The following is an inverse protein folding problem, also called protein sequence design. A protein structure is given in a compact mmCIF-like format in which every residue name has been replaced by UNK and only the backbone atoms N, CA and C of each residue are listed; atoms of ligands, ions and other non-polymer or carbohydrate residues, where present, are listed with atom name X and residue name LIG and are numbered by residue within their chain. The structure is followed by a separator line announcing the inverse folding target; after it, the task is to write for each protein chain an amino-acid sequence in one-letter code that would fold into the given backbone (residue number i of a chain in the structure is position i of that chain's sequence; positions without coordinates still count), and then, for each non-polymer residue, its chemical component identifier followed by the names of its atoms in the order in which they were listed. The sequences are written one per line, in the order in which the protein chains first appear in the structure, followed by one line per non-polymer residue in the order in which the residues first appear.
data_IF_283716062114
#
_entry.id   IF_283716062114
#
_cell.length_a   1.000
_cell.length_b   1.000
_cell.length_c   1.000
_cell.angle_alpha   90.00
_cell.angle_beta   90.00
_cell.angle_gamma   90.00
#
_symmetry.space_group_name_H-M   'P 1'
#
loop_
_entity.id
_entity.type
_entity.pdbx_description
1 polymer ?
#
# COMPACT_ATOMS: atom_id res chain seq x y z
N UNK A 1 1.61 18.78 -14.13
CA UNK A 1 2.30 18.42 -15.02
C UNK A 1 3.33 16.98 -14.15
N UNK A 2 2.73 16.05 -13.93
CA UNK A 2 4.32 15.38 -13.29
C UNK A 2 5.15 14.71 -14.41
N UNK A 3 6.02 15.53 -14.00
CA UNK A 3 7.70 15.46 -14.78
C UNK A 3 7.96 13.81 -14.80
N UNK A 4 7.77 12.63 -15.51
CA UNK A 4 8.33 10.91 -14.98
C UNK A 4 9.84 11.11 -15.60
N UNK A 5 10.47 11.30 -14.21
CA UNK A 5 11.88 11.05 -14.32
C UNK A 5 12.39 9.16 -14.93
N UNK A 6 13.00 9.25 -16.00
CA UNK A 6 13.38 8.06 -15.92
C UNK A 6 13.99 7.01 -15.06
N UNK A 7 13.46 5.74 -14.96
CA UNK A 7 13.53 4.64 -13.64
C UNK A 7 15.15 4.62 -13.75
N UNK A 8 15.95 4.78 -14.68
CA UNK A 8 17.32 4.61 -14.88
C UNK A 8 18.60 6.04 -14.11
N UNK A 9 17.61 7.07 -14.69
CA UNK A 9 17.88 8.29 -14.01
C UNK A 9 17.83 8.48 -12.45
N UNK A 10 16.89 7.65 -12.02
CA UNK A 10 16.67 7.51 -10.08
C UNK A 10 18.21 6.78 -9.71
N UNK A 11 18.02 5.80 -10.41
CA UNK A 11 19.36 4.92 -9.95
C UNK A 11 20.94 5.81 -10.03
N UNK A 12 20.92 6.21 -10.80
CA UNK A 12 22.18 7.47 -11.21
C UNK A 12 22.02 8.27 -10.13
N UNK A 13 20.91 9.26 -10.12
CA UNK A 13 20.85 10.05 -8.51
C UNK A 13 21.46 9.46 -7.11
N UNK A 14 20.73 8.25 -6.98
CA UNK A 14 20.79 7.17 -5.80
C UNK A 14 22.29 7.04 -5.54
N UNK A 15 22.68 6.74 -6.50
CA UNK A 15 24.31 6.06 -6.74
C UNK A 15 25.50 7.23 -6.87
N UNK A 16 24.99 8.65 -6.87
CA UNK A 16 25.37 9.77 -6.56
C UNK A 16 25.72 10.02 -5.31
N UNK A 17 24.46 9.80 -4.06
CA UNK A 17 24.96 9.74 -2.85
C UNK A 17 26.00 9.44 -2.54
N UNK A 18 26.75 9.73 -0.89
CA UNK A 18 27.13 9.01 -0.63
C UNK A 18 26.77 7.43 0.25
N UNK A 19 27.31 6.40 1.06
CA UNK A 19 26.96 5.13 1.44
C UNK A 19 26.06 5.64 2.50
N UNK A 20 26.39 6.59 3.40
CA UNK A 20 25.62 7.46 4.68
C UNK A 20 24.32 7.83 3.81
N UNK A 21 24.56 9.05 2.97
CA UNK A 21 23.15 9.09 2.71
C UNK A 21 21.85 8.18 1.95
N UNK A 22 22.85 6.90 0.95
CA UNK A 22 21.95 6.10 0.68
C UNK A 22 21.22 5.33 1.37
N UNK A 23 22.18 4.92 2.87
CA UNK A 23 21.26 4.19 4.07
C UNK A 23 20.13 5.07 4.67
N UNK A 24 19.96 6.21 5.12
CA UNK A 24 19.21 7.23 5.21
C UNK A 24 17.86 6.77 4.25
N UNK A 25 18.55 7.65 2.91
CA UNK A 25 17.25 7.50 1.85
C UNK A 25 16.76 5.91 1.45
N UNK A 26 17.22 5.04 2.07
CA UNK A 26 16.40 3.68 2.18
C UNK A 26 15.71 3.52 3.15
N UNK A 27 15.99 3.69 4.09
CA UNK A 27 15.13 3.69 5.54
C UNK A 27 14.20 4.28 5.60
N UNK A 28 14.45 6.14 4.67
CA UNK A 28 13.36 6.81 4.46
C UNK A 28 12.14 6.26 3.15
N UNK A 29 12.16 5.67 2.36
CA UNK A 29 11.64 5.61 1.31
C UNK A 29 10.95 3.91 1.76
N UNK A 30 11.42 3.30 2.67
CA UNK A 30 10.88 2.17 3.43
C UNK A 30 9.57 2.13 4.56
N UNK A 31 9.65 3.71 5.42
CA UNK A 31 9.18 3.82 6.39
C UNK A 31 7.97 5.01 5.26
N UNK A 32 8.28 5.30 4.73
CA UNK A 32 7.09 5.86 3.79
C UNK A 32 6.06 4.84 3.02
N UNK A 33 6.17 3.94 2.62
CA UNK A 33 5.86 2.99 1.89
C UNK A 33 4.72 2.08 3.01
N UNK A 34 5.41 1.81 4.28
CA UNK A 34 4.96 0.82 5.31
C UNK A 34 3.34 2.16 5.42
N UNK A 35 3.76 3.42 5.87
CA UNK A 35 3.17 4.43 6.07
C UNK A 35 2.13 4.58 4.97
N UNK A 36 2.08 4.13 3.85
CA UNK A 36 1.22 4.54 2.73
C UNK A 36 0.16 3.25 2.82
N UNK A 37 0.74 1.81 2.63
CA UNK A 37 0.26 0.55 3.42
C UNK A 37 -0.60 0.61 4.61
N UNK A 38 -0.37 1.31 5.43
CA UNK A 38 -1.05 1.70 6.56
C UNK A 38 -2.25 2.48 6.40
N UNK A 39 -1.82 3.57 5.73
CA UNK A 39 -3.48 4.62 5.31
C UNK A 39 -4.36 4.06 4.36
N UNK A 40 -3.56 3.05 3.54
CA UNK A 40 -4.63 2.39 2.31
C UNK A 40 -5.48 1.12 3.80
N UNK A 41 -5.29 0.57 4.39
CA UNK A 41 -5.64 -0.56 5.02
C UNK A 41 -6.62 0.91 6.41
N UNK A 42 -6.22 1.95 6.50
CA UNK A 42 -7.20 2.66 7.88
C UNK A 42 -8.42 2.97 6.67
N UNK A 43 -8.18 3.53 5.24
CA UNK A 43 -8.93 3.54 4.31
C UNK A 43 -10.40 2.78 3.81
N UNK A 44 -9.51 1.23 4.06
CA UNK A 44 -10.13 0.10 3.59
C UNK A 44 -11.08 -0.19 5.35
N UNK A 45 -10.65 -0.25 6.14
CA UNK A 45 -11.50 -0.41 7.37
C UNK A 45 -12.62 0.62 7.52
N UNK A 46 -12.52 1.69 7.71
CA UNK A 46 -13.72 2.82 7.39
C UNK A 46 -15.09 2.34 6.49
N UNK A 47 -14.18 1.65 5.31
CA UNK A 47 -15.48 1.78 4.42
C UNK A 47 -16.15 0.54 4.79
N UNK A 48 -15.49 -0.37 5.26
CA UNK A 48 -15.92 -1.92 5.66
C UNK A 48 -16.76 -1.17 6.98
N UNK A 49 -16.52 -0.90 7.89
CA UNK A 49 -16.92 -0.22 9.00
C UNK A 49 -18.34 0.58 8.84
N UNK A 50 -18.64 1.22 8.06
CA UNK A 50 -19.65 2.12 6.94
C UNK A 50 -20.72 0.80 7.03
N UNK A 51 -19.91 0.13 5.98
CA UNK A 51 -20.96 -0.78 5.54
C UNK A 51 -21.36 -1.79 6.62
N UNK A 52 -20.53 -2.19 7.21
CA UNK A 52 -21.36 -2.96 8.48
C UNK A 52 -22.50 -1.89 9.03
N UNK A 53 -22.43 -1.08 9.37
CA UNK A 53 -22.97 0.44 10.33
C UNK A 53 -24.64 0.47 8.89
N UNK A 54 -24.05 0.19 7.90
CA UNK A 54 -25.47 0.10 6.71
C UNK A 54 -26.18 -0.89 6.83
N UNK A 55 -25.95 -2.11 7.19
CA UNK A 55 -25.96 -3.21 6.89
C UNK A 55 -25.64 -4.43 5.42
N UNK A 56 -25.11 -3.31 4.63
CA UNK A 56 -24.56 -3.59 3.59
C UNK A 56 -23.25 -4.58 3.37
N UNK A 57 -22.77 -4.72 4.65
CA UNK A 57 -21.60 -4.92 4.62
C UNK A 57 -21.82 -7.03 4.46
N UNK A 58 -21.41 -7.73 3.48
CA UNK A 58 -21.33 -9.38 3.24
C UNK A 58 -20.98 -9.69 4.90
N UNK A 59 -21.80 -10.54 4.91
CA UNK A 59 -21.57 -11.37 6.62
C UNK A 59 -21.25 -12.84 6.40
N UNK A 60 -20.76 -13.52 7.18
CA UNK A 60 -21.06 -14.78 7.30
C UNK A 60 -19.77 -15.43 8.29
N UNK A 61 -19.63 -16.91 7.65
CA UNK A 61 -18.79 -17.70 8.42
C UNK A 61 -17.14 -17.12 8.08
N UNK A 62 -16.10 -17.25 9.40
CA UNK A 62 -14.66 -16.81 8.29
C UNK A 62 -14.59 -17.98 7.24
N UNK A 63 -14.49 -18.89 6.72
CA UNK A 63 -14.40 -19.70 6.02
C UNK A 63 -15.29 -19.17 4.61
N UNK A 64 -16.53 -19.03 4.63
CA UNK A 64 -17.99 -18.36 3.13
C UNK A 64 -16.82 -17.08 2.86
N UNK A 65 -16.32 -16.28 3.95
CA UNK A 65 -15.84 -14.85 3.83
C UNK A 65 -14.51 -14.86 3.02
N UNK A 66 -13.82 -15.68 3.47
CA UNK A 66 -12.59 -16.52 2.61
C UNK A 66 -12.68 -16.78 1.25
N UNK A 67 -13.54 -17.59 1.05
CA UNK A 67 -13.80 -18.43 0.12
C UNK A 67 -14.69 -17.35 -1.12
N UNK A 68 -14.37 -16.28 -0.55
CA UNK A 68 -15.39 -15.30 -1.44
C UNK A 68 -14.30 -14.09 -1.65
N UNK A 69 -13.48 -14.08 -1.03
CA UNK A 69 -12.16 -12.93 -0.83
C UNK A 69 -11.09 -13.50 -2.22
N UNK A 70 -10.83 -15.03 -1.87
CA UNK A 70 -10.46 -15.75 -2.63
C UNK A 70 -10.48 -16.65 -3.67
N UNK A 71 -11.98 -16.20 -4.34
CA UNK A 71 -12.79 -16.86 -5.48
C UNK A 71 -11.76 -15.86 -6.65
N UNK A 72 -11.09 -16.79 -7.40
CA UNK A 72 -10.62 -16.30 -8.43
C UNK A 72 -11.51 -15.60 -9.32
N UNK A 73 -11.63 -14.07 -9.88
CA UNK A 73 -12.14 -13.96 -10.56
C UNK A 73 -11.76 -14.07 -12.33
N UNK A 74 -12.43 -15.33 -12.77
CA UNK A 74 -12.17 -16.17 -13.87
C UNK A 74 -12.70 -14.55 -14.85
#
# INVERSE_FOLDING_TARGET
MSQTVPFQTVIEFVEALSEEEQDVLFDLIRKRRISKRRQEIAQNAEKTMEAVRNGTAKRGTAAEVMADIFRDEE
#
